data_IF_641469584942
#
_entry.id   IF_641469584942
#
_cell.length_a   1.000
_cell.length_b   1.000
_cell.length_c   1.000
_cell.angle_alpha   90.00
_cell.angle_beta   90.00
_cell.angle_gamma   90.00
#
_symmetry.space_group_name_H-M   'P 1'
#
loop_
_entity.id
_entity.type
_entity.pdbx_description
1 polymer ?
#
# COMPACT_ATOMS: atom_id res chain seq x y z
N UNK A 1 -40.71 27.77 -46.58
CA UNK A 1 -41.25 26.77 -46.97
C UNK A 1 -40.64 26.96 -48.22
N UNK A 2 -39.13 26.69 -48.96
CA UNK A 2 -38.10 25.94 -48.67
C UNK A 2 -37.60 25.20 -49.51
N UNK A 3 -36.05 25.75 -49.41
CA UNK A 3 -35.34 24.96 -50.37
C UNK A 3 -35.11 25.26 -51.64
N UNK A 4 -33.97 25.70 -52.31
CA UNK A 4 -32.83 24.69 -52.23
C UNK A 4 -31.12 25.10 -52.69
N UNK A 5 -30.37 24.24 -52.36
CA UNK A 5 -28.91 24.21 -53.13
C UNK A 5 -28.08 24.48 -52.36
N UNK A 6 -26.91 23.37 -51.14
CA UNK A 6 -25.69 22.73 -51.49
C UNK A 6 -24.61 24.19 -52.02
N UNK A 7 -24.17 24.22 -50.89
CA UNK A 7 -22.87 23.70 -50.67
C UNK A 7 -21.76 23.36 -51.35
N UNK A 8 -20.95 24.41 -51.63
CA UNK A 8 -19.31 23.84 -51.61
C UNK A 8 -18.02 25.51 -51.42
N UNK A 9 -18.08 25.53 -50.64
CA UNK A 9 -16.83 26.86 -50.48
C UNK A 9 -16.62 26.39 -49.00
N UNK A 10 -15.00 26.21 -49.13
CA UNK A 10 -13.96 25.53 -47.90
C UNK A 10 -13.68 26.60 -47.28
N UNK A 11 -13.47 26.59 -45.69
CA UNK A 11 -12.92 27.18 -44.88
C UNK A 11 -11.80 26.09 -43.83
N UNK A 12 -10.63 26.24 -44.14
CA UNK A 12 -9.16 25.64 -43.16
C UNK A 12 -9.84 26.14 -42.07
N UNK A 13 -9.57 25.42 -40.39
CA UNK A 13 -9.41 25.97 -39.51
C UNK A 13 -8.50 24.88 -39.14
N UNK A 14 -7.24 25.18 -38.80
CA UNK A 14 -6.54 23.81 -37.80
C UNK A 14 -7.02 23.65 -36.94
N UNK A 15 -6.85 22.53 -36.14
CA UNK A 15 -7.52 21.99 -35.10
C UNK A 15 -5.73 22.42 -34.31
N UNK A 16 -5.49 22.72 -33.45
CA UNK A 16 -4.60 22.56 -32.40
C UNK A 16 -4.32 21.27 -31.92
N UNK A 17 -3.01 20.94 -31.53
CA UNK A 17 -2.94 19.82 -30.52
C UNK A 17 -3.55 19.73 -29.31
N UNK A 18 -4.39 18.58 -29.34
CA UNK A 18 -4.93 18.71 -28.33
C UNK A 18 -3.64 18.04 -27.26
N UNK A 19 -3.50 18.64 -26.34
CA UNK A 19 -2.53 18.22 -25.14
C UNK A 19 -3.36 17.33 -24.04
N UNK A 20 -3.07 16.27 -24.45
CA UNK A 20 -3.82 15.12 -23.26
C UNK A 20 -2.40 15.13 -22.33
N UNK A 21 -2.00 15.88 -22.10
CA UNK A 21 -1.40 15.68 -20.66
C UNK A 21 -2.27 16.69 -19.60
N UNK A 22 -2.92 15.26 -18.76
CA UNK A 22 -3.61 15.50 -17.54
C UNK A 22 -4.41 13.66 -17.28
N UNK A 23 -3.55 13.19 -17.41
CA UNK A 23 -3.95 11.75 -16.54
C UNK A 23 -3.87 11.93 -15.17
N UNK A 24 -4.30 11.83 -14.21
CA UNK A 24 -4.20 12.43 -12.75
C UNK A 24 -3.42 11.41 -12.61
N UNK A 25 -1.84 11.41 -13.12
CA UNK A 25 -0.37 10.40 -12.82
C UNK A 25 -0.53 10.93 -11.08
N UNK A 26 -0.90 10.12 -10.07
CA UNK A 26 -0.09 9.76 -8.49
C UNK A 26 1.73 10.44 -9.67
N UNK A 27 2.33 11.15 -8.78
CA UNK A 27 4.15 11.45 -8.97
C UNK A 27 4.29 10.11 -8.60
N UNK A 28 3.87 9.21 -8.71
CA UNK A 28 4.33 8.05 -8.33
C UNK A 28 5.19 7.50 -9.67
N UNK A 29 5.21 7.89 -10.88
CA UNK A 29 5.54 6.73 -12.29
C UNK A 29 7.06 6.73 -12.13
N UNK A 30 7.86 6.57 -11.23
CA UNK A 30 9.39 6.15 -10.64
C UNK A 30 9.37 5.41 -9.60
N UNK A 31 8.47 4.68 -8.81
CA UNK A 31 8.02 3.95 -8.33
C UNK A 31 7.55 2.44 -8.28
N UNK A 32 8.16 1.62 -7.59
CA UNK A 32 6.98 0.41 -7.87
C UNK A 32 6.27 0.32 -7.21
N UNK A 33 5.37 -0.29 -7.79
CA UNK A 33 3.99 -0.16 -7.05
C UNK A 33 3.80 -1.74 -6.59
N UNK A 34 2.79 -1.24 -4.96
CA UNK A 34 3.13 -2.87 -4.32
C UNK A 34 2.60 -4.05 -4.66
N UNK A 35 3.07 -5.00 -4.26
CA UNK A 35 2.70 -5.96 -5.09
C UNK A 35 1.46 -6.40 -4.49
N UNK A 36 0.16 -7.30 -4.90
CA UNK A 36 -0.60 -7.58 -4.38
C UNK A 36 -0.57 -8.48 -3.40
N UNK A 37 -1.89 -8.34 -2.36
CA UNK A 37 -2.13 -8.99 -1.48
C UNK A 37 -3.39 -9.73 -1.40
N UNK A 38 -3.24 -11.36 -1.11
CA UNK A 38 -4.11 -11.65 -1.08
C UNK A 38 -4.81 -12.37 0.27
N UNK A 39 -3.86 -11.95 1.30
CA UNK A 39 -4.41 -12.60 2.87
C UNK A 39 -4.25 -14.01 3.06
N UNK A 40 -3.08 -14.72 2.16
CA UNK A 40 -3.22 -16.33 2.15
C UNK A 40 -1.72 -16.03 2.82
N UNK A 41 -0.88 -15.81 2.56
CA UNK A 41 0.71 -15.84 2.91
C UNK A 41 1.18 -14.43 3.92
N UNK A 42 0.76 -14.86 5.28
CA UNK A 42 1.11 -14.10 6.31
C UNK A 42 2.16 -13.00 6.45
N UNK A 43 3.46 -14.04 6.07
CA UNK A 43 5.23 -13.18 5.61
C UNK A 43 5.31 -12.18 4.65
N UNK A 44 4.12 -12.39 3.96
CA UNK A 44 4.22 -10.99 2.80
C UNK A 44 3.68 -10.06 3.02
N UNK A 45 2.63 -9.84 4.20
CA UNK A 45 1.85 -8.97 4.77
C UNK A 45 2.86 -7.34 5.27
N UNK A 46 3.84 -7.49 6.00
CA UNK A 46 4.69 -6.56 6.38
C UNK A 46 5.52 -5.89 5.34
N UNK A 47 5.75 -6.85 3.88
CA UNK A 47 6.22 -6.20 2.54
C UNK A 47 5.44 -5.45 1.76
N UNK A 48 3.95 -5.88 1.90
CA UNK A 48 2.85 -5.31 1.43
C UNK A 48 2.60 -3.56 1.76
N UNK A 49 2.47 -3.61 3.39
CA UNK A 49 2.16 -2.80 3.80
C UNK A 49 3.29 -1.69 3.94
N UNK A 50 4.87 -2.38 3.83
CA UNK A 50 6.29 -1.24 3.62
C UNK A 50 6.22 -0.71 1.94
N UNK A 51 5.29 -1.48 1.53
CA UNK A 51 5.84 -0.83 0.13
C UNK A 51 4.98 0.40 -0.01
N UNK A 52 3.60 0.00 0.41
CA UNK A 52 2.21 1.11 0.76
C UNK A 52 3.00 2.33 1.14
N UNK A 53 3.76 2.52 2.26
CA UNK A 53 4.15 3.99 2.90
C UNK A 53 5.31 4.33 2.35
N UNK A 54 6.08 3.09 1.23
CA UNK A 54 7.20 3.90 0.41
C UNK A 54 6.77 5.07 -0.32
N UNK A 55 5.36 5.15 -1.05
CA UNK A 55 4.72 5.13 -2.01
C UNK A 55 4.46 6.33 -1.09
N UNK A 56 3.59 6.32 0.04
CA UNK A 56 2.75 7.53 0.91
C UNK A 56 4.15 8.84 1.07
N UNK A 57 5.28 8.01 1.54
CA UNK A 57 6.17 9.07 1.75
C UNK A 57 6.95 9.71 0.46
N UNK A 58 7.16 9.10 -0.47
CA UNK A 58 7.24 9.98 -1.60
C UNK A 58 6.49 10.77 -2.75
N UNK A 59 4.78 10.75 -2.20
CA UNK A 59 4.10 11.79 -2.94
C UNK A 59 3.49 12.17 -1.64
N UNK A 60 3.79 12.76 -0.61
CA UNK A 60 2.99 13.74 0.47
C UNK A 60 2.01 14.06 0.46
N UNK A 61 2.07 14.86 -1.10
CA UNK A 61 1.00 16.13 -1.66
C UNK A 61 -0.40 15.13 -2.28
N UNK A 62 -0.18 13.87 -2.85
CA UNK A 62 -1.14 12.99 -3.55
C UNK A 62 -1.72 11.96 -1.83
N UNK A 63 -0.83 11.74 -1.11
CA UNK A 63 -1.26 11.02 0.12
C UNK A 63 -1.15 11.48 1.70
N UNK A 64 -1.79 12.91 1.42
CA UNK A 64 -2.02 13.59 3.11
C UNK A 64 -2.91 13.62 3.63
N UNK A 65 -4.07 12.70 3.42
CA UNK A 65 -4.92 11.85 4.43
C UNK A 65 -4.88 10.65 4.07
N UNK A 66 -5.17 9.43 5.65
CA UNK A 66 -5.16 8.58 5.45
C UNK A 66 -6.23 7.83 4.45
N UNK A 67 -7.57 8.60 4.28
CA UNK A 67 -8.46 8.12 3.75
C UNK A 67 -7.82 7.53 2.14
N UNK A 68 -6.96 8.33 1.61
CA UNK A 68 -6.37 8.03 0.03
C UNK A 68 -5.28 7.08 0.20
N UNK A 69 -4.88 7.05 1.33
CA UNK A 69 -3.54 6.18 2.09
C UNK A 69 -4.42 4.68 2.08
N UNK A 70 -5.66 4.57 2.49
CA UNK A 70 -6.21 2.96 2.84
C UNK A 70 -6.86 2.77 1.23
N UNK A 71 -7.07 3.88 0.90
CA UNK A 71 -7.69 3.70 -0.62
C UNK A 71 -7.39 3.05 -2.06
N UNK A 72 -5.68 3.56 -1.65
CA UNK A 72 -4.89 2.78 -2.57
C UNK A 72 -4.09 1.92 -2.27
N UNK A 73 -3.86 1.86 -1.00
CA UNK A 73 -3.67 0.28 -0.13
C UNK A 73 -4.86 -0.78 -0.89
N UNK A 74 -6.17 -0.39 -0.28
CA UNK A 74 -7.28 -1.32 -0.72
C UNK A 74 -6.77 -1.82 -2.19
N UNK A 75 -6.62 -0.92 -3.28
CA UNK A 75 -6.67 -1.35 -4.82
C UNK A 75 -5.87 -2.53 -4.61
N UNK A 76 -4.52 -2.86 -4.07
CA UNK A 76 -3.60 -4.17 -4.03
C UNK A 76 -4.35 -4.85 -3.19
N UNK A 77 -5.81 -5.17 -2.31
CA UNK A 77 -5.73 -6.17 -1.63
C UNK A 77 -6.61 -6.99 -2.65
N UNK A 78 -6.55 -8.32 -2.88
CA UNK A 78 -7.22 -9.31 -3.61
C UNK A 78 -7.96 -10.32 -2.79
N UNK A 79 -8.40 -11.30 -3.18
CA UNK A 79 -8.86 -12.55 -2.66
C UNK A 79 -9.80 -12.25 -1.02
N UNK A 80 -8.61 -13.11 -0.56
CA UNK A 80 -9.79 -13.23 1.01
C UNK A 80 -8.86 -11.87 2.19
N UNK A 81 -8.23 -10.90 1.52
CA UNK A 81 -8.02 -9.81 2.15
C UNK A 81 -8.92 -8.76 1.43
N UNK A 82 -9.23 -8.50 -0.04
CA UNK A 82 -9.99 -8.05 -0.78
C UNK A 82 -11.49 -8.47 -0.38
N UNK A 83 -11.91 -9.77 -0.37
CA UNK A 83 -13.37 -9.90 0.26
C UNK A 83 -13.93 -9.14 1.72
N UNK A 84 -12.55 -9.11 2.68
CA UNK A 84 -12.40 -8.49 3.61
C UNK A 84 -12.66 -7.02 3.68
N UNK A 85 -12.26 -6.38 2.92
CA UNK A 85 -12.81 -5.04 3.02
C UNK A 85 -13.77 -4.42 2.54
N UNK A 86 -14.11 -5.19 0.66
CA UNK A 86 -15.63 -5.00 0.39
C UNK A 86 -16.45 -4.15 0.85
N UNK A 87 -16.98 -4.68 1.89
CA UNK A 87 -18.38 -4.10 2.67
C UNK A 87 -18.27 -2.75 3.30
N UNK A 88 -16.81 -2.41 3.47
CA UNK A 88 -16.64 -0.79 3.85
C UNK A 88 -16.47 -0.06 2.42
N UNK A 89 -15.90 -0.66 1.45
CA UNK A 89 -16.09 0.04 -0.07
C UNK A 89 -17.57 0.15 -0.78
N UNK A 90 -18.24 -0.43 -0.07
CA UNK A 90 -19.75 -0.61 -0.50
C UNK A 90 -20.37 0.62 -0.32
N UNK A 91 -19.98 1.47 0.96
CA UNK A 91 -20.40 2.38 1.50
C UNK A 91 -19.66 3.49 1.24
N UNK A 92 -18.60 3.96 0.81
CA UNK A 92 -17.77 4.83 0.33
C UNK A 92 -18.14 6.09 -0.08
N UNK A 93 -18.84 6.02 -0.62
CA UNK A 93 -19.86 7.59 -1.40
C UNK A 93 -21.01 8.14 0.10
N UNK A 94 -21.01 7.23 0.84
CA UNK A 94 -21.92 7.68 2.05
C UNK A 94 -21.46 8.65 2.92
N UNK A 95 -22.67 9.94 3.05
CA UNK A 95 -22.10 10.90 3.95
C UNK A 95 -21.33 10.78 4.94
N UNK A 96 -21.41 8.99 5.70
CA UNK A 96 -20.24 9.02 6.63
C UNK A 96 -19.76 7.76 6.94
N UNK A 97 -18.54 7.84 5.77
CA UNK A 97 -18.22 6.19 5.68
C UNK A 97 -16.97 6.49 6.37
N UNK A 98 -17.13 4.41 6.41
CA UNK A 98 -16.81 3.56 7.62
C UNK A 98 -15.10 4.62 8.55
N UNK A 99 -15.03 4.28 9.50
CA UNK A 99 -14.02 5.15 10.10
C UNK A 99 -12.50 4.14 9.84
N UNK A 100 -12.47 3.23 9.56
CA UNK A 100 -11.59 1.97 8.87
C UNK A 100 -10.71 2.39 7.87
N UNK A 101 -12.07 3.11 6.68
CA UNK A 101 -11.19 3.54 5.31
C UNK A 101 -10.56 5.35 5.41
N UNK A 102 -10.58 5.70 6.55
CA UNK A 102 -9.98 7.12 6.81
C UNK A 102 -9.30 7.34 8.21
N UNK A 103 -8.76 5.90 8.30
CA UNK A 103 -7.82 5.90 9.40
C UNK A 103 -6.63 4.91 9.53
N UNK A 104 -5.24 5.39 9.00
CA UNK A 104 -4.65 4.38 8.23
C UNK A 104 -3.61 3.33 9.60
N UNK A 105 -3.96 3.58 10.48
CA UNK A 105 -3.28 3.17 11.53
C UNK A 105 -4.47 1.95 11.99
N UNK A 106 -5.57 2.88 12.02
CA UNK A 106 -6.80 1.20 12.53
C UNK A 106 -6.77 0.34 11.02
N UNK A 107 -6.47 0.89 9.81
CA UNK A 107 -6.62 -0.38 8.69
C UNK A 107 -5.28 -0.79 8.74
N UNK A 108 -4.14 -0.56 9.30
CA UNK A 108 -3.07 -1.49 8.75
C UNK A 108 -3.03 -2.75 10.63
N UNK A 109 -3.40 -1.75 11.51
CA UNK A 109 -3.70 -2.28 12.87
C UNK A 109 -4.88 -3.81 12.62
N UNK A 110 -5.48 -3.72 11.40
CA UNK A 110 -7.08 -4.33 11.50
C UNK A 110 -6.37 -5.45 10.50
N UNK A 111 -5.69 -5.06 9.70
CA UNK A 111 -4.96 -6.21 8.95
C UNK A 111 -3.86 -6.91 9.27
N UNK A 112 -3.04 -6.96 10.09
CA UNK A 112 -1.75 -8.08 10.85
C UNK A 112 -3.05 -8.47 11.60
N UNK A 113 -4.09 -7.67 12.46
CA UNK A 113 -4.70 -8.79 13.52
C UNK A 113 -5.24 -9.71 12.29
N UNK A 114 -5.92 -9.15 11.98
CA UNK A 114 -6.41 -10.82 10.78
C UNK A 114 -5.68 -11.98 9.33
N UNK A 115 -4.62 -10.96 9.11
CA UNK A 115 -3.65 -11.84 8.32
C UNK A 115 -2.06 -11.77 8.26
N UNK A 116 -1.97 -11.31 9.97
CA UNK A 116 -0.51 -11.40 10.15
C UNK A 116 -0.40 -12.90 10.95
N UNK A 117 1.08 -13.28 11.18
CA UNK A 117 1.66 -14.13 11.56
C UNK A 117 1.00 -14.07 13.14
N UNK A 118 0.41 -14.66 13.78
CA UNK A 118 -0.27 -14.89 15.57
C UNK A 118 1.36 -15.21 16.07
N UNK A 119 2.55 -16.15 15.29
CA UNK A 119 3.62 -16.76 16.57
C UNK A 119 4.74 -15.68 15.61
N UNK A 120 4.79 -14.68 15.10
CA UNK A 120 5.79 -13.98 14.53
C UNK A 120 6.38 -13.49 15.54
N UNK A 121 6.22 -13.10 17.06
CA UNK A 121 6.76 -12.26 18.31
C UNK A 121 7.36 -13.46 18.91
N UNK A 122 7.04 -14.55 18.97
CA UNK A 122 7.40 -15.79 19.72
C UNK A 122 8.28 -16.63 18.85
N UNK A 123 8.42 -16.62 17.91
CA UNK A 123 9.32 -17.55 16.94
C UNK A 123 10.58 -16.21 16.71
N UNK A 124 10.24 -15.08 16.74
CA UNK A 124 11.66 -13.51 16.74
C UNK A 124 11.87 -14.12 18.13
N UNK A 125 11.50 -14.56 19.69
CA UNK A 125 12.42 -14.87 20.70
C UNK A 125 12.84 -15.81 20.29
N UNK A 126 12.34 -16.27 20.12
CA UNK A 126 13.14 -18.06 20.42
C UNK A 126 14.30 -18.37 19.47
N UNK A 127 13.97 -17.59 18.21
CA UNK A 127 15.45 -17.49 17.39
C UNK A 127 16.36 -16.34 17.52
N UNK A 128 16.26 -15.74 18.83
CA UNK A 128 17.06 -14.77 19.67
C UNK A 128 17.75 -15.50 20.43
N UNK A 129 16.96 -16.19 21.38
CA UNK A 129 17.49 -17.17 22.42
C UNK A 129 18.69 -17.73 22.07
N UNK A 130 18.50 -18.37 20.63
CA UNK A 130 18.93 -19.41 19.77
C UNK A 130 19.85 -18.93 19.39
N UNK A 131 20.26 -17.60 18.72
CA UNK A 131 21.33 -16.70 18.01
C UNK A 131 22.65 -16.48 18.63
N UNK A 132 23.54 -17.51 17.73
CA UNK A 132 25.06 -17.67 17.86
C UNK A 132 25.54 -17.24 16.81
N UNK A 133 27.31 -16.57 17.04
CA UNK A 133 28.07 -16.29 16.17
C UNK A 133 28.92 -17.83 16.12
N UNK A 134 28.93 -18.08 15.22
CA UNK A 134 29.77 -18.97 14.49
C UNK A 134 31.09 -18.64 14.42
N UNK A 135 32.21 -19.67 14.98
CA UNK A 135 33.46 -19.53 15.48
C UNK A 135 33.91 -18.79 13.96
N UNK A 136 33.49 -19.26 12.68
CA UNK A 136 34.04 -18.92 11.42
C UNK A 136 32.91 -17.95 11.06
N UNK A 137 32.33 -17.12 11.50
CA UNK A 137 30.96 -16.38 10.91
C UNK A 137 31.47 -14.64 11.17
N UNK A 138 30.72 -14.02 10.07
CA UNK A 138 31.07 -12.66 10.17
C UNK A 138 30.03 -11.72 11.20
N UNK A 139 30.89 -11.20 11.93
CA UNK A 139 30.04 -10.29 13.30
C UNK A 139 29.06 -9.46 12.14
N UNK A 140 29.34 -8.87 10.87
CA UNK A 140 28.09 -8.52 10.06
C UNK A 140 27.01 -8.95 10.02
N UNK A 141 26.99 -10.62 9.98
CA UNK A 141 26.10 -11.35 9.50
C UNK A 141 24.95 -11.41 10.96
N UNK A 142 25.87 -11.75 12.12
CA UNK A 142 25.27 -11.87 13.35
C UNK A 142 24.66 -10.54 13.95
N UNK A 143 25.02 -9.09 13.80
CA UNK A 143 24.86 -8.24 14.05
C UNK A 143 23.42 -8.11 13.27
N UNK A 144 23.33 -8.34 11.80
CA UNK A 144 21.95 -7.80 11.07
C UNK A 144 20.97 -8.84 11.36
N UNK A 145 21.05 -10.52 11.69
CA UNK A 145 20.44 -11.35 11.77
C UNK A 145 19.29 -10.88 13.35
N UNK A 146 20.58 -10.68 14.39
CA UNK A 146 19.75 -9.99 15.55
C UNK A 146 18.97 -8.75 15.57
N UNK A 147 19.67 -7.62 14.48
CA UNK A 147 18.42 -6.74 14.32
C UNK A 147 17.42 -7.17 13.49
N UNK A 148 17.29 -7.63 12.45
CA UNK A 148 16.01 -8.79 11.57
C UNK A 148 15.29 -8.82 13.27
N UNK A 149 15.74 -9.96 13.94
CA UNK A 149 15.04 -10.71 14.78
C UNK A 149 14.25 -9.65 15.76
N UNK A 150 14.94 -8.22 16.40
CA UNK A 150 14.88 -7.52 16.92
C UNK A 150 13.58 -6.57 16.26
N UNK A 151 13.64 -6.29 15.45
CA UNK A 151 12.44 -5.84 14.60
C UNK A 151 11.24 -6.01 14.56
N UNK A 152 10.84 -7.50 14.87
CA UNK A 152 9.54 -8.46 15.25
C UNK A 152 9.09 -8.44 16.27
N UNK A 153 10.09 -7.88 17.68
CA UNK A 153 9.46 -7.68 19.12
C UNK A 153 9.07 -6.32 19.45
N UNK A 154 7.58 -5.75 19.14
CA UNK A 154 7.55 -4.95 19.32
C UNK A 154 7.92 -4.83 21.10
N UNK A 155 8.53 -3.90 21.87
CA UNK A 155 8.90 -3.64 23.27
C UNK A 155 9.66 -4.46 24.03
N UNK A 156 11.09 -4.78 23.38
CA UNK A 156 12.35 -5.19 23.90
C UNK A 156 13.70 -4.44 24.51
N UNK A 157 13.43 -2.98 24.28
CA UNK A 157 13.99 -2.11 24.80
C UNK A 157 13.90 -2.18 26.37
N UNK A 158 12.86 -2.12 26.62
CA UNK A 158 11.97 -2.00 28.43
C UNK A 158 11.77 -2.73 29.26
N UNK A 159 12.94 -4.58 28.58
CA UNK A 159 13.28 -5.72 29.39
C UNK A 159 14.88 -6.15 29.44
N UNK A 160 15.49 -5.23 29.35
CA UNK A 160 17.11 -5.45 28.93
C UNK A 160 17.54 -4.79 30.16
#
# INVERSE_FOLDING_TARGET
MEQMATIMGQISQEAAPRDNSKSPAFNTSSMKAPNYFDGTQAHKLKGFIQSCQLIFHNDPENFFSDGKKVLYSTSFLTGRAGNWIEPYLSNISNENPSYLLNNWQLFETQLFTLFGDPNEVREAEQALDNLRMKESGHVSLYISDFKILMSRIEDWGERA
#
